data_IF_891845891888
#
_entry.id   IF_891845891888
#
_cell.length_a   1.000
_cell.length_b   1.000
_cell.length_c   1.000
_cell.angle_alpha   90.00
_cell.angle_beta   90.00
_cell.angle_gamma   90.00
#
_symmetry.space_group_name_H-M   'P 1'
#
loop_
_entity.id
_entity.type
_entity.pdbx_description
1 polymer ?
#
# COMPACT_ATOMS: atom_id res chain seq x y z
N UNK A 1 -11.70 -1.94 6.81
CA UNK A 1 -13.02 -2.60 6.38
C UNK A 1 -13.23 -3.45 7.52
N UNK A 2 -14.74 -3.70 8.45
CA UNK A 2 -15.24 -4.20 9.46
C UNK A 2 -15.43 -5.62 9.21
N UNK A 3 -15.39 -6.01 10.40
CA UNK A 3 -15.36 -8.12 10.43
C UNK A 3 -16.87 -8.70 9.68
N UNK A 4 -16.79 -9.03 8.54
CA UNK A 4 -17.58 -9.33 8.06
C UNK A 4 -17.76 -9.88 6.52
N UNK A 5 -18.29 -10.87 5.56
CA UNK A 5 -18.47 -11.29 4.40
C UNK A 5 -19.88 -10.30 3.92
N UNK A 6 -20.44 -9.41 4.53
CA UNK A 6 -21.37 -8.38 3.86
C UNK A 6 -21.99 -8.42 2.85
N UNK A 7 -20.78 -7.86 2.58
CA UNK A 7 -21.43 -7.69 0.76
C UNK A 7 -21.32 -8.89 -0.12
N UNK A 8 -20.09 -9.60 0.45
CA UNK A 8 -21.01 -10.78 -0.30
C UNK A 8 -21.94 -12.17 -0.13
N UNK A 9 -22.32 -11.64 1.36
CA UNK A 9 -23.88 -12.52 1.75
C UNK A 9 -25.11 -11.96 0.99
N UNK A 10 -24.93 -10.55 0.28
CA UNK A 10 -26.12 -9.67 0.43
C UNK A 10 -25.61 -10.20 -1.48
N UNK A 11 -24.63 -9.90 -1.92
CA UNK A 11 -24.68 -10.94 -3.39
C UNK A 11 -25.19 -12.11 -3.71
N UNK A 12 -24.91 -12.58 -2.52
CA UNK A 12 -25.08 -14.48 -2.63
C UNK A 12 -26.27 -14.40 -2.11
N UNK A 13 -26.87 -13.63 -1.65
CA UNK A 13 -28.71 -14.01 -1.81
C UNK A 13 -29.43 -13.55 -2.76
N UNK A 14 -28.97 -13.07 -3.34
CA UNK A 14 -29.88 -13.03 -4.79
C UNK A 14 -31.01 -12.00 -4.94
N UNK A 15 -31.18 -11.38 -3.47
CA UNK A 15 -32.42 -10.68 -4.03
C UNK A 15 -31.98 -9.03 -4.11
N UNK A 16 -30.83 -8.78 -3.87
CA UNK A 16 -30.47 -7.73 -4.53
C UNK A 16 -30.34 -7.73 -5.88
N UNK A 17 -30.13 -6.79 -6.83
CA UNK A 17 -30.07 -6.40 -8.34
C UNK A 17 -28.33 -6.13 -8.09
N UNK A 18 -27.47 -6.57 -8.81
CA UNK A 18 -26.22 -6.67 -8.37
C UNK A 18 -25.88 -5.97 -10.51
N UNK A 19 -24.55 -5.00 -9.94
CA UNK A 19 -24.06 -4.48 -11.14
C UNK A 19 -22.36 -4.93 -10.98
N UNK A 20 -21.63 -5.79 -11.81
CA UNK A 20 -20.14 -6.11 -11.78
C UNK A 20 -19.26 -5.18 -12.72
N UNK A 21 -18.31 -4.56 -12.06
CA UNK A 21 -17.41 -4.03 -13.00
C UNK A 21 -16.02 -4.97 -13.43
N UNK A 22 -16.04 -5.56 -14.84
CA UNK A 22 -15.03 -6.51 -15.38
C UNK A 22 -14.08 -5.81 -15.88
N UNK A 23 -13.87 -4.85 -16.15
CA UNK A 23 -13.07 -4.14 -17.05
C UNK A 23 -11.97 -3.12 -15.65
N UNK A 24 -10.47 -3.42 -16.46
CA UNK A 24 -9.60 -2.71 -15.39
C UNK A 24 -9.09 -1.56 -16.21
N UNK A 25 -9.49 -0.29 -15.91
CA UNK A 25 -9.31 0.64 -16.98
C UNK A 25 -7.55 1.44 -16.31
N UNK A 26 -7.69 0.85 -15.72
CA UNK A 26 -6.22 2.21 -15.05
C UNK A 26 -5.18 1.83 -15.53
N UNK A 27 -5.05 1.16 -16.45
CA UNK A 27 -3.44 0.41 -17.37
C UNK A 27 -3.96 0.16 -18.91
N UNK A 28 -3.26 0.51 -19.64
CA UNK A 28 -3.21 0.03 -20.84
C UNK A 28 -3.71 -1.44 -21.10
N UNK A 29 -4.52 -1.36 -22.36
CA UNK A 29 -5.46 -2.78 -22.62
C UNK A 29 -4.40 -4.20 -22.44
N UNK A 30 -2.94 -4.03 -23.38
CA UNK A 30 -2.18 -4.75 -23.31
C UNK A 30 -1.22 -5.22 -22.24
N UNK A 31 -1.11 -4.13 -20.99
CA UNK A 31 -0.46 -4.25 -20.19
C UNK A 31 -0.62 -5.56 -19.54
N UNK A 32 0.57 -6.13 -19.02
CA UNK A 32 1.01 -7.43 -18.07
C UNK A 32 0.73 -7.32 -16.86
N UNK A 33 0.43 -6.04 -16.21
CA UNK A 33 -0.52 -5.95 -14.76
C UNK A 33 -1.80 -6.26 -14.93
N UNK A 34 -2.75 -5.99 -15.93
CA UNK A 34 -4.12 -6.18 -16.11
C UNK A 34 -4.05 -7.86 -16.59
N UNK A 35 -3.06 -8.43 -17.06
CA UNK A 35 -3.06 -9.87 -17.86
C UNK A 35 -2.99 -10.42 -16.39
N UNK A 36 -1.71 -10.33 -15.89
CA UNK A 36 -2.02 -11.04 -14.48
C UNK A 36 -2.52 -10.76 -13.12
N UNK A 37 -3.38 -9.30 -13.10
CA UNK A 37 -4.34 -9.60 -12.24
C UNK A 37 -5.12 -10.21 -12.45
N UNK A 38 -5.79 -10.62 -13.74
CA UNK A 38 -6.98 -11.30 -14.02
C UNK A 38 -6.53 -13.10 -13.59
N UNK A 39 -5.05 -13.26 -14.16
CA UNK A 39 -4.33 -14.44 -13.67
C UNK A 39 -4.22 -14.88 -12.25
N UNK A 40 -4.16 -13.90 -11.38
CA UNK A 40 -3.97 -13.92 -10.14
C UNK A 40 -5.50 -14.08 -9.69
N UNK A 41 -6.68 -13.45 -10.03
CA UNK A 41 -7.86 -13.38 -9.50
C UNK A 41 -8.38 -14.60 -10.18
N UNK A 42 -7.96 -15.71 -11.21
CA UNK A 42 -8.27 -16.97 -11.20
C UNK A 42 -7.62 -18.16 -11.13
N UNK A 43 -6.25 -17.69 -9.95
CA UNK A 43 -5.94 -19.10 -9.64
C UNK A 43 -4.37 -19.25 -10.82
N UNK A 44 -4.12 -18.86 -11.90
CA UNK A 44 -3.32 -19.03 -13.33
C UNK A 44 -1.98 -18.65 -12.76
N UNK A 45 -1.16 -19.45 -13.80
CA UNK A 45 0.11 -19.19 -14.02
C UNK A 45 0.58 -17.52 -13.92
N UNK A 46 1.05 -17.35 -14.10
CA UNK A 46 1.64 -15.72 -14.24
C UNK A 46 2.54 -15.50 -15.74
N UNK A 47 2.18 -14.14 -15.94
CA UNK A 47 3.71 -13.57 -17.46
C UNK A 47 4.49 -13.32 -16.15
N UNK A 48 5.60 -13.22 -16.50
CA UNK A 48 6.29 -12.76 -15.93
C UNK A 48 7.71 -12.18 -16.41
N UNK A 49 8.66 -11.34 -16.35
CA UNK A 49 9.73 -10.96 -17.29
C UNK A 49 9.74 -11.35 -18.71
N UNK A 50 8.50 -10.39 -19.16
CA UNK A 50 8.40 -10.29 -20.34
C UNK A 50 9.50 -9.21 -20.99
N UNK A 51 9.98 -8.75 -22.06
CA UNK A 51 10.91 -8.19 -22.54
C UNK A 51 9.74 -6.72 -22.96
N UNK A 52 10.75 -5.70 -22.37
CA UNK A 52 9.49 -4.18 -22.79
C UNK A 52 7.94 -4.67 -21.70
N UNK A 53 7.49 -5.63 -20.96
CA UNK A 53 7.02 -5.49 -20.05
C UNK A 53 6.48 -4.96 -18.65
N UNK A 54 5.78 -4.50 -17.96
CA UNK A 54 5.37 -4.07 -16.95
C UNK A 54 5.53 -4.75 -15.72
N UNK A 55 5.80 -6.24 -15.53
CA UNK A 55 5.31 -7.06 -14.79
C UNK A 55 6.62 -7.98 -14.17
N UNK A 56 7.38 -7.74 -13.56
CA UNK A 56 8.98 -8.62 -13.34
C UNK A 56 8.64 -9.36 -11.69
N UNK A 57 9.57 -10.58 -11.70
CA UNK A 57 10.31 -10.99 -10.44
C UNK A 57 11.42 -11.15 -10.64
N UNK A 58 12.38 -10.48 -9.54
CA UNK A 58 13.54 -10.99 -8.65
C UNK A 58 13.58 -12.30 -8.08
N UNK A 59 14.01 -13.27 -8.40
CA UNK A 59 13.90 -14.69 -7.46
C UNK A 59 14.94 -14.95 -6.29
N UNK A 60 14.63 -14.64 -4.97
CA UNK A 60 15.46 -14.82 -4.03
C UNK A 60 14.82 -15.49 -2.76
N UNK A 61 15.49 -16.19 -2.28
CA UNK A 61 15.16 -17.19 -0.94
C UNK A 61 15.14 -17.11 0.23
N UNK A 62 16.39 -15.45 0.14
CA UNK A 62 16.71 -15.31 1.52
C UNK A 62 16.14 -13.47 1.79
N UNK A 63 15.83 -13.12 3.33
CA UNK A 63 14.89 -12.20 3.41
C UNK A 63 16.22 -11.28 3.63
N UNK A 64 17.15 -11.35 3.90
CA UNK A 64 17.93 -10.29 4.15
C UNK A 64 18.42 -9.52 2.35
N UNK A 65 18.88 -10.46 1.80
CA UNK A 65 19.35 -10.36 0.44
C UNK A 65 18.01 -10.18 -0.55
N UNK A 66 16.59 -10.32 -0.27
CA UNK A 66 15.32 -9.79 -0.51
C UNK A 66 15.20 -8.16 -0.02
N UNK A 67 15.90 -8.27 1.20
CA UNK A 67 15.63 -6.71 1.61
C UNK A 67 16.97 -5.74 0.78
N UNK A 68 18.01 -6.13 0.54
CA UNK A 68 18.97 -5.36 -0.37
C UNK A 68 18.85 -5.50 -1.30
N UNK A 69 17.96 -6.21 -2.42
CA UNK A 69 17.83 -6.53 -3.72
C UNK A 69 16.62 -5.24 -3.34
N UNK A 70 16.00 -4.70 -2.78
CA UNK A 70 14.39 -3.89 -2.30
C UNK A 70 15.43 -2.43 -2.25
N UNK A 71 16.17 -2.04 -1.55
CA UNK A 71 17.18 -1.06 -1.76
C UNK A 71 17.94 -0.61 -2.94
N UNK A 72 18.72 -1.61 -3.37
CA UNK A 72 19.43 -1.41 -4.71
C UNK A 72 18.24 -1.42 -5.75
N UNK A 73 17.06 -1.91 -5.94
CA UNK A 73 16.30 -1.41 -6.86
C UNK A 73 15.51 0.03 -6.76
N UNK A 74 15.05 0.60 -5.56
CA UNK A 74 14.58 1.92 -5.24
C UNK A 74 15.87 2.75 -5.72
N UNK A 75 16.82 2.54 -4.76
CA UNK A 75 18.35 3.74 -5.05
C UNK A 75 18.66 3.63 -6.54
N UNK A 76 18.74 2.54 -7.37
CA UNK A 76 19.99 2.08 -8.06
C UNK A 76 19.04 1.85 -9.63
N UNK A 77 18.14 0.52 -9.51
CA UNK A 77 18.24 -0.23 -11.15
C UNK A 77 16.77 0.80 -11.16
N UNK A 78 15.83 1.39 -10.39
CA UNK A 78 15.02 1.62 -10.85
C UNK A 78 14.81 3.27 -11.45
N UNK A 79 15.74 3.91 -10.81
CA UNK A 79 15.76 5.44 -11.26
C UNK A 79 16.68 5.05 -12.84
N UNK A 80 18.04 4.00 -12.77
CA UNK A 80 18.81 3.51 -14.00
C UNK A 80 17.84 3.46 -14.74
N UNK A 81 16.82 2.45 -14.69
CA UNK A 81 15.78 1.83 -15.93
C UNK A 81 14.73 3.09 -16.74
N UNK A 82 14.45 4.04 -15.80
CA UNK A 82 13.88 4.97 -16.11
C UNK A 82 14.64 5.97 -16.87
N UNK A 83 16.06 6.32 -16.73
CA UNK A 83 16.66 7.06 -17.37
C UNK A 83 16.47 8.46 -16.47
N UNK A 84 16.62 8.37 -15.14
CA UNK A 84 16.51 8.77 -14.04
C UNK A 84 15.37 10.06 -13.72
N UNK A 85 14.53 10.17 -14.89
CA UNK A 85 13.06 10.57 -15.04
C UNK A 85 12.05 9.68 -13.92
N UNK A 86 12.81 9.72 -12.55
CA UNK A 86 11.66 8.77 -11.95
C UNK A 86 12.04 9.73 -10.01
N UNK A 87 11.11 10.35 -9.93
CA UNK A 87 11.03 10.76 -8.44
C UNK A 87 10.83 9.93 -7.25
N UNK A 88 12.25 9.49 -7.19
CA UNK A 88 12.48 7.91 -5.76
C UNK A 88 10.89 7.49 -4.93
N UNK A 89 10.59 9.24 -4.04
CA UNK A 89 9.68 9.72 -2.86
C UNK A 89 8.33 9.44 -3.29
N UNK A 90 7.80 9.83 -4.76
CA UNK A 90 6.54 9.82 -5.77
C UNK A 90 6.24 9.04 -6.05
N UNK A 91 7.44 8.20 -6.77
CA UNK A 91 6.66 7.44 -7.94
C UNK A 91 7.06 5.84 -7.39
N UNK A 92 7.80 5.31 -6.09
CA UNK A 92 8.13 4.22 -5.91
C UNK A 92 7.58 4.07 -4.59
N UNK A 93 6.77 2.65 -4.77
CA UNK A 93 6.09 2.50 -3.77
C UNK A 93 6.46 1.13 -2.89
N UNK A 94 6.69 0.62 -2.03
CA UNK A 94 6.72 -0.78 -1.59
C UNK A 94 6.02 -0.95 -0.61
N UNK A 95 5.39 -2.38 -0.92
CA UNK A 95 4.19 -2.84 -0.26
C UNK A 95 4.44 -4.06 0.12
N UNK A 96 4.46 -3.88 1.45
CA UNK A 96 4.53 -5.57 2.79
C UNK A 96 3.34 -5.69 2.99
N UNK A 97 3.05 -7.37 3.12
CA UNK A 97 1.75 -7.82 3.63
C UNK A 97 1.89 -7.85 5.22
N UNK A 98 3.33 -7.61 5.68
CA UNK A 98 3.49 -7.69 7.34
C UNK A 98 3.87 -6.34 7.51
N UNK A 99 3.71 -6.21 8.83
CA UNK A 99 4.23 -5.06 9.76
C UNK A 99 5.63 -5.55 10.18
N UNK A 100 5.91 -6.24 10.74
CA UNK A 100 7.68 -6.52 11.67
C UNK A 100 8.13 -8.10 11.23
N UNK A 101 9.22 -8.25 11.16
CA UNK A 101 10.55 -8.85 10.77
C UNK A 101 11.27 -8.33 9.71
N UNK A 102 12.52 -8.95 9.27
CA UNK A 102 13.32 -7.84 7.94
C UNK A 102 12.32 -7.00 6.71
N UNK A 103 11.51 -8.38 6.65
CA UNK A 103 10.39 -7.48 5.24
C UNK A 103 9.53 -6.87 5.70
N UNK A 104 9.37 -6.46 7.08
CA UNK A 104 8.31 -6.24 7.54
C UNK A 104 8.42 -4.20 7.51
N UNK A 105 7.32 -3.56 7.46
CA UNK A 105 7.00 -2.28 7.14
C UNK A 105 8.01 -1.42 7.85
N UNK A 106 8.11 -2.16 9.10
CA UNK A 106 8.46 -0.96 10.21
C UNK A 106 10.36 -1.44 10.07
N UNK A 107 10.84 -2.38 10.05
CA UNK A 107 12.04 -2.26 9.28
C UNK A 107 12.36 -1.86 7.93
N UNK A 108 11.37 -2.02 6.83
CA UNK A 108 11.66 -1.59 5.53
C UNK A 108 12.12 -0.04 5.65
N UNK A 109 11.03 0.58 6.62
CA UNK A 109 10.88 1.83 6.85
C UNK A 109 12.53 2.69 7.05
N UNK A 110 12.85 1.73 8.35
CA UNK A 110 14.05 2.24 9.00
C UNK A 110 15.23 2.26 7.50
N UNK A 111 15.56 1.08 7.02
CA UNK A 111 16.44 0.79 5.98
C UNK A 111 16.44 1.72 5.17
N UNK A 112 14.86 1.95 4.19
CA UNK A 112 14.69 3.12 3.52
C UNK A 112 15.21 4.33 3.73
N UNK A 113 14.85 4.79 5.27
CA UNK A 113 15.01 6.01 5.59
C UNK A 113 16.59 6.55 5.71
N UNK A 114 17.37 5.53 6.16
CA UNK A 114 18.93 5.73 6.47
C UNK A 114 19.57 5.65 5.08
N UNK A 115 19.02 4.83 3.76
CA UNK A 115 19.39 4.95 2.78
C UNK A 115 18.69 6.36 2.34
N UNK A 116 17.59 6.65 2.39
CA UNK A 116 17.28 7.75 0.82
C UNK A 116 17.54 8.90 1.73
N UNK A 117 17.19 9.39 3.01
CA UNK A 117 16.91 10.41 3.98
C UNK A 117 18.51 10.15 4.92
N UNK A 118 19.67 9.99 4.51
CA UNK A 118 20.53 10.17 5.87
C UNK A 118 20.74 10.80 6.79
N UNK A 119 21.08 10.64 7.39
CA UNK A 119 21.57 11.79 8.84
C UNK A 119 22.60 13.15 8.06
N UNK A 120 21.98 14.21 8.19
CA UNK A 120 22.88 15.00 8.15
C UNK A 120 22.86 16.56 8.63
N UNK A 121 23.94 17.12 8.95
CA UNK A 121 24.40 18.54 9.68
C UNK A 121 23.26 19.34 9.80
N UNK A 122 22.62 19.65 8.03
CA UNK A 122 21.88 20.69 7.54
C UNK A 122 20.21 20.05 7.64
N UNK A 123 19.66 19.06 8.45
CA UNK A 123 18.84 18.17 8.58
C UNK A 123 18.38 18.19 10.71
N UNK A 124 17.11 18.79 10.17
CA UNK A 124 16.53 18.75 11.99
C UNK A 124 15.96 17.13 12.06
N UNK A 125 15.92 16.67 12.84
CA UNK A 125 15.45 15.64 13.55
C UNK A 125 15.09 15.48 15.04
N UNK A 126 13.91 15.14 14.87
CA UNK A 126 12.85 14.43 16.01
C UNK A 126 12.77 13.31 16.38
N UNK A 127 13.01 12.81 17.81
CA UNK A 127 12.37 11.43 18.51
C UNK A 127 11.26 11.75 18.97
N UNK A 128 9.90 10.75 18.06
CA UNK A 128 9.10 10.29 19.12
C UNK A 128 8.56 9.17 19.39
N UNK A 129 7.80 8.51 20.43
CA UNK A 129 7.93 7.69 20.67
C UNK A 129 8.50 6.34 19.98
N UNK A 130 9.91 6.87 20.28
CA UNK A 130 10.99 5.66 19.45
C UNK A 130 11.08 5.85 18.09
N UNK A 131 10.30 6.35 17.52
CA UNK A 131 9.97 6.48 16.10
C UNK A 131 11.41 8.22 15.60
N UNK A 132 12.22 7.95 14.61
CA UNK A 132 13.06 9.25 14.68
C UNK A 132 12.26 9.88 13.21
N UNK A 133 11.94 11.01 13.14
CA UNK A 133 11.65 11.77 12.06
C UNK A 133 12.43 13.16 12.08
N UNK A 134 12.65 13.17 10.80
CA UNK A 134 13.74 14.34 10.01
C UNK A 134 13.47 14.59 8.60
N UNK A 135 13.71 15.52 8.77
CA UNK A 135 13.26 16.51 7.36
C UNK A 135 13.59 15.93 6.34
N UNK A 136 13.06 15.88 4.95
CA UNK A 136 13.14 15.30 3.89
C UNK A 136 11.90 13.84 4.50
N UNK A 137 11.93 13.29 5.40
CA UNK A 137 11.07 11.92 5.37
C UNK A 137 9.61 12.01 4.74
N UNK A 138 9.54 11.23 4.08
CA UNK A 138 8.03 10.30 3.74
C UNK A 138 6.96 9.98 4.78
N UNK A 139 6.25 10.75 5.07
CA UNK A 139 4.87 9.75 6.04
C UNK A 139 3.58 9.78 5.47
N UNK A 140 2.91 9.39 6.07
CA UNK A 140 1.51 9.02 5.88
C UNK A 140 0.77 9.08 7.05
N UNK A 141 -0.60 9.92 7.22
CA UNK A 141 -1.47 10.25 8.03
C UNK A 141 -2.14 8.54 8.13
N UNK A 142 -2.30 8.30 9.54
CA UNK A 142 -2.91 7.02 9.98
C UNK A 142 -3.80 6.96 10.62
N UNK A 143 -5.02 7.74 10.73
CA UNK A 143 -6.08 8.67 10.99
C UNK A 143 -6.47 9.70 10.58
N UNK A 144 -8.26 9.79 10.10
CA UNK A 144 -8.60 10.65 9.81
C UNK A 144 -8.35 11.89 11.25
N UNK A 145 -8.08 13.10 10.98
CA UNK A 145 -8.17 14.37 11.72
C UNK A 145 -8.72 15.43 11.41
N UNK A 146 -10.01 15.70 11.39
CA UNK A 146 -10.28 16.89 10.82
C UNK A 146 -10.53 17.65 11.44
N UNK A 147 -9.56 17.95 12.64
CA UNK A 147 -9.41 19.31 13.29
C UNK A 147 -7.79 19.67 13.35
N UNK A 148 -6.97 19.34 12.53
CA UNK A 148 -5.74 19.32 12.35
C UNK A 148 -5.69 20.74 11.45
N UNK A 149 -5.18 21.81 11.50
CA UNK A 149 -4.94 22.90 11.07
C UNK A 149 -3.11 23.08 10.23
N UNK A 150 -4.00 23.55 8.94
CA UNK A 150 -2.93 23.81 7.53
C UNK A 150 -3.25 24.75 7.18
N UNK A 151 -2.67 24.76 6.33
CA UNK A 151 -2.67 26.31 5.27
C UNK A 151 -2.14 25.73 3.72
N UNK A 152 -2.81 26.48 3.08
CA UNK A 152 -2.08 26.19 1.74
C UNK A 152 -0.64 27.52 1.44
N UNK A 153 0.09 26.66 0.44
CA UNK A 153 1.13 27.26 0.14
C UNK A 153 1.34 28.44 -0.70
N UNK A 154 0.27 28.45 -1.69
CA UNK A 154 0.58 29.67 -2.64
C UNK A 154 -0.01 31.03 -2.17
N UNK A 155 -1.47 30.75 -1.20
CA UNK A 155 -2.17 32.42 -0.38
C UNK A 155 -1.59 31.98 1.17
N UNK A 156 -1.57 31.13 2.05
CA UNK A 156 -1.92 31.17 3.16
C UNK A 156 -3.41 30.96 3.44
N UNK A 157 -3.90 30.26 2.48
CA UNK A 157 -5.24 30.49 3.11
C UNK A 157 -5.40 28.95 3.86
N UNK A 158 -6.17 29.28 5.52
CA UNK A 158 -6.53 27.98 5.88
C UNK A 158 -7.49 27.14 5.64
N UNK A 159 -6.66 25.61 6.04
CA UNK A 159 -7.21 24.48 5.38
C UNK A 159 -7.30 23.72 6.83
N UNK A 160 -8.48 22.49 7.29
CA UNK A 160 -8.67 21.82 8.25
C UNK A 160 -8.58 20.60 7.65
N UNK A 161 -8.23 19.54 8.04
CA UNK A 161 -8.35 17.76 8.41
C UNK A 161 -7.17 17.52 7.06
N UNK A 162 -6.80 16.44 7.96
CA UNK A 162 -5.90 15.89 7.15
C UNK A 162 -6.30 14.07 7.21
N UNK A 163 -6.39 13.25 6.10
CA UNK A 163 -6.85 11.84 5.44
C UNK A 163 -6.42 10.87 5.96
N UNK A 164 -6.88 9.39 6.67
CA UNK A 164 -6.04 8.31 6.66
C UNK A 164 -5.66 7.78 4.92
N UNK A 165 -4.19 7.96 4.81
CA UNK A 165 -3.68 7.36 3.76
C UNK A 165 -3.43 8.86 2.70
N UNK A 166 -3.44 9.45 3.29
CA UNK A 166 -2.66 10.90 2.69
C UNK A 166 -1.82 10.79 3.01
N UNK A 167 -0.35 10.90 1.97
CA UNK A 167 1.21 10.83 1.76
C UNK A 167 1.48 12.11 1.63
N UNK A 168 2.81 12.35 2.46
CA UNK A 168 3.18 13.77 2.71
C UNK A 168 4.49 13.44 2.81
N UNK A 169 5.63 14.81 3.27
CA UNK A 169 6.84 15.00 3.02
C UNK A 169 6.61 16.00 4.47
N UNK A 170 7.99 15.43 5.41
CA UNK A 170 8.72 16.93 5.83
C UNK A 170 9.52 17.64 5.60
N UNK A 171 8.66 19.19 5.90
CA UNK A 171 9.67 19.96 5.16
C UNK A 171 10.05 20.58 6.49
N UNK A 172 9.93 20.76 7.68
CA UNK A 172 10.48 21.38 8.80
C UNK A 172 10.39 20.58 10.24
N UNK A 173 11.13 20.34 11.10
CA UNK A 173 11.43 20.01 11.85
C UNK A 173 12.18 20.74 13.20
N UNK A 174 11.00 21.11 14.46
CA UNK A 174 12.09 22.01 15.69
C UNK A 174 11.51 20.68 16.59
N UNK A 175 12.04 21.45 18.03
CA UNK A 175 11.87 20.55 19.13
C UNK A 175 10.14 20.45 19.52
N UNK A 176 9.43 20.86 19.18
CA UNK A 176 7.82 21.17 19.46
C UNK A 176 6.62 20.70 18.16
N UNK A 177 7.79 21.16 17.30
CA UNK A 177 6.63 20.55 16.10
C UNK A 177 7.22 19.85 14.69
N UNK A 178 6.12 18.90 14.10
CA UNK A 178 6.95 18.67 12.51
C UNK A 178 5.66 19.45 11.42
N UNK A 179 6.41 19.67 10.57
CA UNK A 179 5.41 20.15 9.21
C UNK A 179 5.66 19.37 8.58
N UNK A 180 4.46 18.93 7.88
CA UNK A 180 4.17 18.28 6.55
C UNK A 180 3.74 18.66 5.35
N UNK A 181 4.26 18.45 4.18
CA UNK A 181 3.57 19.22 2.87
C UNK A 181 2.90 18.08 2.35
N UNK A 182 1.18 18.17 2.26
CA UNK A 182 0.78 16.89 1.31
C UNK A 182 0.01 17.61 0.05
N UNK A 183 0.12 16.47 -0.86
CA UNK A 183 0.18 17.07 -2.53
C UNK A 183 0.82 18.47 -3.03
N UNK A 184 1.88 18.21 -2.58
CA UNK A 184 2.67 19.45 -2.70
C UNK A 184 2.44 20.68 -2.52
N UNK A 185 1.08 20.71 -2.11
CA UNK A 185 0.70 22.30 -1.76
C UNK A 185 0.15 22.92 -0.45
N UNK A 186 -0.65 21.65 0.52
CA UNK A 186 -1.04 21.88 1.81
C UNK A 186 0.33 21.71 2.81
N UNK A 187 0.70 22.45 3.62
CA UNK A 187 1.11 22.18 5.04
C UNK A 187 0.18 22.16 5.96
N UNK A 188 0.73 21.25 7.19
CA UNK A 188 0.03 20.69 8.09
C UNK A 188 1.08 20.57 9.18
N UNK A 189 0.54 21.14 10.20
CA UNK A 189 1.71 21.23 11.73
C UNK A 189 1.13 20.17 12.71
N UNK A 190 2.73 19.44 12.98
CA UNK A 190 2.43 17.91 13.96
C UNK A 190 2.93 18.92 14.83
N UNK A 191 2.00 18.77 16.39
CA UNK A 191 3.18 18.82 17.35
C UNK A 191 2.67 17.77 18.31
N UNK A 192 2.97 17.47 19.46
CA UNK A 192 3.27 15.93 20.78
C UNK A 192 1.68 15.47 20.83
N UNK A 193 0.83 16.04 20.44
CA UNK A 193 -0.55 15.46 20.64
C UNK A 193 -1.06 14.73 19.34
N UNK A 194 -0.62 15.47 18.34
CA UNK A 194 -1.54 14.33 17.05
C UNK A 194 -0.17 13.73 16.01
N UNK A 195 0.84 14.09 16.59
CA UNK A 195 2.53 13.46 15.82
C UNK A 195 2.24 11.78 15.97
N UNK A 196 1.76 11.24 16.65
CA UNK A 196 1.22 9.95 16.72
C UNK A 196 0.46 9.27 15.74
N UNK A 197 -0.28 10.23 15.11
CA UNK A 197 -1.16 9.95 13.87
C UNK A 197 -0.46 10.00 12.23
N UNK A 198 1.04 10.15 11.86
CA UNK A 198 1.81 9.92 11.13
C UNK A 198 3.02 8.66 11.25
N UNK A 199 2.87 7.85 10.26
CA UNK A 199 3.88 6.78 10.72
C UNK A 199 5.09 7.45 9.15
N UNK A 200 5.92 6.85 8.94
CA UNK A 200 7.24 6.52 7.87
C UNK A 200 6.38 5.63 6.46
N UNK A 201 6.31 6.16 5.10
CA UNK A 201 5.81 5.68 4.37
C UNK A 201 6.58 5.22 3.43
N UNK A 202 8.10 5.25 3.37
CA UNK A 202 8.73 4.31 2.10
C UNK A 202 8.29 3.02 2.08
N UNK A 203 8.02 2.16 2.84
CA UNK A 203 7.44 1.43 2.34
C UNK A 203 5.93 1.32 3.81
N UNK A 204 4.68 1.04 3.19
CA UNK A 204 3.52 0.56 3.62
C UNK A 204 2.87 -0.88 3.87
N UNK A 205 1.30 -1.28 4.35
CA UNK A 205 0.83 -2.23 4.14
C UNK A 205 0.19 -2.35 3.25
N UNK A 206 0.45 -3.62 2.59
CA UNK A 206 -1.09 -3.51 1.34
C UNK A 206 -2.59 -3.55 1.79
N UNK A 207 -3.22 -3.29 2.75
CA UNK A 207 -4.38 -2.92 3.37
C UNK A 207 -4.35 -0.93 3.53
N UNK A 208 -2.74 -0.43 3.59
CA UNK A 208 -3.23 1.19 3.70
C UNK A 208 -2.96 1.29 2.25
N UNK A 209 -2.66 0.76 1.77
CA UNK A 209 -2.32 1.35 -0.15
C UNK A 209 -3.89 1.08 -0.77
N UNK A 210 -4.89 0.56 0.08
CA UNK A 210 -6.28 0.53 -0.58
C UNK A 210 -6.44 1.96 -0.94
N UNK A 211 -6.83 2.37 -2.08
CA UNK A 211 -7.45 3.79 -2.45
C UNK A 211 -6.54 4.63 -3.08
N UNK A 212 -5.22 4.13 -2.92
CA UNK A 212 -3.77 4.78 -3.19
C UNK A 212 -3.67 4.15 -4.60
N UNK A 213 -2.76 5.10 -5.68
CA UNK A 213 -2.11 4.21 -6.63
C UNK A 213 -1.08 4.72 -7.06
N UNK A 214 0.10 4.14 -7.12
CA UNK A 214 1.52 4.31 -7.55
C UNK A 214 2.26 4.02 -9.06
N UNK A 215 3.06 4.97 -9.73
CA UNK A 215 3.63 4.80 -10.72
C UNK A 215 4.27 3.29 -10.73
N UNK A 216 5.58 3.03 -9.81
CA UNK A 216 5.81 1.64 -9.83
C UNK A 216 5.33 1.16 -8.07
N UNK A 217 5.48 -0.19 -7.99
CA UNK A 217 4.81 -0.76 -7.04
C UNK A 217 6.50 -2.17 -6.59
N UNK A 218 6.65 -1.82 -5.88
CA UNK A 218 7.67 -3.04 -5.44
C UNK A 218 7.11 -4.11 -4.43
N UNK A 219 6.97 -5.34 -4.27
CA UNK A 219 6.23 -6.42 -3.27
C UNK A 219 7.23 -7.15 -2.85
N UNK A 220 7.95 -7.27 -1.92
CA UNK A 220 8.50 -8.23 -1.40
C UNK A 220 7.36 -9.63 -0.76
N UNK A 221 7.95 -10.83 -1.58
CA UNK A 221 6.96 -12.09 -1.38
C UNK A 221 8.20 -13.24 -0.88
N UNK A 222 7.57 -13.39 0.27
CA UNK A 222 8.43 -14.36 0.50
C UNK A 222 7.16 -15.45 1.82
N UNK A 223 7.32 -16.05 2.50
CA UNK A 223 6.53 -17.16 3.79
C UNK A 223 6.41 -16.08 4.68
N UNK A 224 5.11 -15.79 4.44
CA UNK A 224 4.70 -14.86 5.79
C UNK A 224 3.33 -16.04 6.64
N UNK A 225 2.73 -15.17 6.92
CA UNK A 225 1.61 -16.14 7.70
C UNK A 225 0.35 -16.57 7.13
N UNK A 226 0.34 -17.49 7.29
CA UNK A 226 -0.99 -18.59 5.69
C UNK A 226 -2.53 -17.54 5.90
N UNK A 227 -2.37 -16.87 6.64
CA UNK A 227 -3.75 -15.74 6.57
C UNK A 227 -3.30 -14.48 5.71
N UNK A 228 -2.06 -13.89 5.59
CA UNK A 228 -1.28 -13.02 4.58
C UNK A 228 -0.85 -13.57 3.53
N UNK A 229 -1.03 -15.07 3.01
CA UNK A 229 -0.66 -15.65 2.11
C UNK A 229 -1.50 -15.99 1.34
N UNK A 230 -1.98 -15.08 0.91
CA UNK A 230 -3.97 -15.09 0.12
C UNK A 230 -3.32 -14.05 -1.10
N UNK A 231 -4.95 -14.70 -2.32
CA UNK A 231 -4.99 -14.45 -4.00
C UNK A 231 -5.18 -13.25 -3.10
N UNK A 232 -5.91 -12.65 -2.67
CA UNK A 232 -6.84 -11.36 -2.40
C UNK A 232 -5.51 -9.93 -2.20
N UNK A 233 -4.65 -10.51 -1.08
CA UNK A 233 -3.75 -9.58 -0.90
C UNK A 233 -2.62 -9.27 -2.24
N UNK A 234 -2.38 -10.18 -2.67
CA UNK A 234 -1.25 -10.46 -3.93
C UNK A 234 -2.25 -9.39 -5.06
N UNK A 235 -3.29 -9.73 -5.39
CA UNK A 235 -4.34 -9.01 -6.50
C UNK A 235 -4.34 -7.24 -5.91
N UNK A 236 -4.61 -6.91 -4.93
CA UNK A 236 -4.69 -5.33 -3.88
C UNK A 236 -3.15 -4.72 -4.43
N UNK A 237 -1.95 -5.28 -4.23
CA UNK A 237 -0.62 -5.01 -4.21
C UNK A 237 -0.54 -4.89 -5.58
N UNK A 238 -1.09 -5.78 -6.50
CA UNK A 238 -0.92 -5.85 -8.00
C UNK A 238 -1.05 -4.80 -8.44
N UNK A 239 -2.64 -4.23 -8.34
CA UNK A 239 -3.35 -3.29 -8.63
C UNK A 239 -3.27 -2.34 -8.52
N UNK A 240 -2.19 -1.82 -7.32
CA UNK A 240 -1.98 -0.49 -7.20
C UNK A 240 -1.06 0.66 -7.67
N UNK A 241 0.02 -0.32 -8.80
CA UNK A 241 0.74 -0.01 -9.89
C UNK A 241 0.15 0.61 -11.11
N UNK A 242 0.56 1.49 -11.94
CA UNK A 242 0.33 2.24 -13.22
C UNK A 242 1.23 2.25 -13.96
N UNK A 243 2.28 1.99 -13.40
CA UNK A 243 3.70 1.63 -14.95
C UNK A 243 4.29 0.07 -14.42
N UNK A 244 4.34 -0.33 -13.23
CA UNK A 244 5.49 -1.18 -13.52
C UNK A 244 5.61 -2.15 -11.83
N UNK A 245 5.28 -3.29 -12.06
CA UNK A 245 5.26 -4.23 -10.68
C UNK A 245 6.39 -4.74 -10.69
N UNK A 246 7.48 -4.77 -9.42
CA UNK A 246 8.10 -5.37 -9.47
C UNK A 246 8.03 -6.95 -8.37
N UNK A 247 7.86 -7.94 -8.45
CA UNK A 247 7.90 -8.87 -7.37
C UNK A 247 9.38 -9.19 -6.94
N UNK A 248 9.71 -8.98 -5.73
CA UNK A 248 11.27 -9.83 -5.24
C UNK A 248 10.83 -10.52 -4.19
N UNK A 249 11.42 -11.89 -4.73
CA UNK A 249 11.47 -13.08 -3.72
C UNK A 249 11.41 -14.52 -4.07
N UNK A 250 10.88 -15.36 -3.23
CA UNK A 250 10.68 -16.53 -3.38
C UNK A 250 9.27 -17.00 -4.42
N UNK A 251 9.84 -17.91 -5.68
CA UNK A 251 8.53 -17.87 -6.04
C UNK A 251 7.67 -19.26 -5.97
N UNK A 252 7.87 -19.93 -5.28
CA UNK A 252 7.09 -20.68 -4.93
C UNK A 252 6.05 -20.15 -3.64
N UNK A 253 6.37 -19.29 -2.63
CA UNK A 253 5.18 -18.39 -1.96
C UNK A 253 4.89 -17.86 -2.73
N UNK A 254 5.02 -17.19 -3.85
CA UNK A 254 4.04 -16.87 -4.96
C UNK A 254 3.44 -17.12 -5.69
N UNK A 255 4.17 -18.38 -6.08
CA UNK A 255 2.31 -19.41 -6.39
C UNK A 255 1.75 -20.30 -5.51
N UNK A 256 2.15 -20.10 -4.52
CA UNK A 256 1.41 -20.57 -3.21
C UNK A 256 0.22 -19.14 -2.70
N UNK A 257 0.62 -18.06 -2.83
CA UNK A 257 -0.86 -16.52 -2.85
C UNK A 257 -1.37 -16.64 -4.06
N UNK A 258 -0.86 -17.21 -5.00
CA UNK A 258 -2.35 -17.41 -6.41
C UNK A 258 -2.70 -18.25 -6.31
N UNK A 259 -2.71 -19.23 -5.40
CA UNK A 259 -3.47 -20.45 -5.58
C UNK A 259 -4.11 -20.43 -4.26
N UNK A 260 -4.32 -19.98 -3.42
CA UNK A 260 -4.38 -19.43 -2.15
C UNK A 260 -5.90 -18.86 -1.72
N UNK A 261 -7.21 -19.39 -2.15
CA UNK A 261 -8.28 -18.79 -1.93
C UNK A 261 -8.53 -18.42 -0.35
N UNK A 262 -7.79 -18.90 1.03
CA UNK A 262 -8.44 -19.13 1.80
C UNK A 262 -8.48 -17.54 2.55
N UNK A 263 -10.03 -17.09 3.24
CA UNK A 263 -10.15 -16.13 3.70
C UNK A 263 -10.60 -16.65 4.93
N UNK A 264 -10.43 -16.37 6.11
CA UNK A 264 -10.85 -16.25 7.71
C UNK A 264 -12.16 -16.69 6.95
N UNK A 265 -12.57 -18.04 7.49
CA UNK A 265 -14.26 -18.67 7.22
C UNK A 265 -14.76 -17.92 8.45
N UNK A 266 -15.96 -16.90 7.98
CA UNK A 266 -17.09 -16.28 8.61
C UNK A 266 -18.08 -17.02 8.66
N UNK A 267 -18.82 -17.51 9.28
CA UNK A 267 -20.02 -18.15 8.98
C UNK A 267 -21.43 -16.86 9.52
N UNK A 268 -21.61 -15.70 8.52
CA UNK A 268 -22.47 -14.97 8.77
C UNK A 268 -24.01 -15.75 8.83
N UNK A 269 -24.69 -15.32 10.02
CA UNK A 269 -26.38 -15.43 9.53
C UNK A 269 -26.88 -14.76 8.61
N UNK A 270 -26.28 -14.05 8.03
CA UNK A 270 -27.13 -12.64 7.48
C UNK A 270 -27.80 -13.17 6.17
N UNK A 271 -27.20 -14.15 5.46
CA UNK A 271 -28.05 -14.95 3.78
C UNK A 271 -29.26 -15.66 4.70
N UNK A 272 -29.10 -16.38 5.92
CA UNK A 272 -30.23 -16.89 5.82
C UNK A 272 -31.19 -15.85 6.71
N UNK A 273 -30.92 -14.94 7.60
CA UNK A 273 -32.11 -13.85 8.00
C UNK A 273 -32.75 -13.33 6.64
N UNK A 274 -31.92 -12.91 5.44
CA UNK A 274 -32.62 -12.42 4.09
C UNK A 274 -33.81 -13.64 3.86
N UNK A 275 -33.35 -14.73 3.83
CA UNK A 275 -33.93 -15.81 2.83
C UNK A 275 -35.53 -16.03 4.37
N UNK A 276 -34.96 -15.25 5.30
CA UNK A 276 -36.61 -15.75 6.41
C UNK A 276 -37.62 -14.06 5.98
N UNK A 277 -36.73 -13.48 6.09
CA UNK A 277 -37.31 -12.08 5.90
C UNK A 277 -38.51 -12.19 4.60
N UNK A 278 -37.89 -13.14 3.46
CA UNK A 278 -38.62 -12.73 2.23
C UNK A 278 -39.38 -13.72 2.15
N UNK A 279 -39.55 -14.91 2.70
CA UNK A 279 -39.95 -16.32 2.55
C UNK A 279 -41.35 -15.63 3.92
N UNK A 280 -41.30 -14.30 4.40
CA UNK A 280 -42.07 -14.25 5.47
C UNK A 280 -43.36 -13.06 4.76
N UNK A 281 -42.70 -12.19 3.56
CA UNK A 281 -42.92 -11.25 3.14
C UNK A 281 -43.97 -11.68 2.02
N UNK A 282 -43.43 -13.04 1.59
CA UNK A 282 -44.64 -13.46 0.29
C UNK A 282 -45.54 -14.61 0.64
N UNK A 283 -45.83 -14.69 2.32
CA UNK A 283 -46.44 -15.27 2.90
C UNK A 283 -47.76 -14.55 3.40
N UNK A 284 -47.40 -13.23 3.23
CA UNK A 284 -48.76 -11.63 3.24
C UNK A 284 -48.96 -11.48 2.06
#
# INVERSE_FOLDING_TARGET
VGPGNFLKDIINSGIFPVSRLNKIYRQKENSYIVLNAHKINNGEELILNKKDGDFYILKNNNENEICDILKELVLKRIPKFFSYDIDILKDIQVLSPIRKGILGVNNLNLVFQESINPKSSDKNEMIFLGNLYRVGDKVMQIKNNYEVLGYYVKDGEQIKGVFNGDIGYIIDVNEKNINVLYDGNKIFKYDKTNLSEIEHAYAITVHKSQGSEFPIVIIPIFRFTNILMNRNILYTAVTRAKRCVILVGDINALMYMVRNTSSTVRYPSLKYLFNEVVNLLEKN
#
